data_IF_079093215814
#
_entry.id   IF_079093215814
#
_cell.length_a   1.000
_cell.length_b   1.000
_cell.length_c   1.000
_cell.angle_alpha   90.00
_cell.angle_beta   90.00
_cell.angle_gamma   90.00
#
_symmetry.space_group_name_H-M   'P 1'
#
loop_
_entity.id
_entity.type
_entity.pdbx_description
1 polymer ?
#
# COMPACT_ATOMS: atom_id res chain seq x y z
N UNK A 1 8.75 5.31 0.74
CA UNK A 1 8.48 4.71 -0.10
C UNK A 1 7.16 3.77 0.00
N UNK A 2 6.08 4.06 -0.23
CA UNK A 2 5.27 2.79 0.09
C UNK A 2 5.28 2.05 -0.20
N UNK A 3 6.06 1.32 -1.69
CA UNK A 3 5.88 0.30 -2.03
C UNK A 3 6.69 -0.86 -1.35
N UNK A 4 8.04 -0.43 -0.07
CA UNK A 4 8.53 -1.20 0.97
C UNK A 4 7.24 -2.06 1.91
N UNK A 5 5.88 -1.51 2.13
CA UNK A 5 5.18 -2.53 2.62
C UNK A 5 4.22 -3.58 1.75
N UNK A 6 4.94 -3.35 0.70
CA UNK A 6 3.89 -4.17 -0.05
C UNK A 6 4.45 -5.78 -0.09
N UNK A 7 5.88 -5.88 1.08
CA UNK A 7 6.96 -7.26 0.62
C UNK A 7 6.06 -7.97 1.90
N UNK A 8 5.10 -7.62 2.46
CA UNK A 8 4.47 -7.83 4.02
C UNK A 8 2.86 -8.12 3.21
N UNK A 9 2.33 -8.45 2.34
CA UNK A 9 1.16 -7.96 1.78
C UNK A 9 0.39 -9.61 2.16
N UNK A 10 -0.21 -9.81 2.69
CA UNK A 10 -0.72 -10.75 3.00
C UNK A 10 -0.47 -11.66 4.32
N UNK A 11 0.59 -11.00 4.85
CA UNK A 11 1.17 -11.83 6.00
C UNK A 11 0.64 -10.42 7.38
N UNK A 12 0.74 -11.37 8.65
CA UNK A 12 -0.06 -11.07 10.07
C UNK A 12 0.95 -9.85 10.23
N UNK A 13 0.57 -8.99 10.38
CA UNK A 13 1.21 -7.89 11.28
C UNK A 13 0.98 -7.91 12.57
N UNK A 14 2.05 -8.12 13.38
CA UNK A 14 2.76 -8.55 15.15
C UNK A 14 3.20 -7.15 15.93
N UNK A 15 1.65 -7.00 16.75
CA UNK A 15 1.89 -5.80 18.13
C UNK A 15 2.70 -6.85 19.46
N UNK A 16 3.99 -6.47 19.40
CA UNK A 16 4.31 -7.02 20.56
C UNK A 16 4.55 -8.83 20.47
N UNK A 17 4.24 -8.98 19.37
CA UNK A 17 4.47 -10.61 19.05
C UNK A 17 3.21 -11.42 18.51
N UNK A 18 2.16 -10.30 18.63
CA UNK A 18 0.96 -10.92 18.42
C UNK A 18 0.17 -10.61 17.49
N UNK A 19 -0.28 -11.21 16.59
CA UNK A 19 -1.21 -11.09 15.37
C UNK A 19 -2.61 -9.64 15.75
N UNK A 20 -2.23 -8.81 15.07
CA UNK A 20 -2.93 -7.27 14.75
C UNK A 20 -3.54 -6.95 13.83
N UNK A 21 -3.44 -7.89 12.79
CA UNK A 21 -4.09 -7.11 11.15
C UNK A 21 -2.70 -7.84 10.11
N UNK A 22 -3.02 -7.54 8.91
CA UNK A 22 -2.47 -7.87 8.14
C UNK A 22 -2.32 -6.74 6.57
N UNK A 23 -1.30 -6.60 6.04
CA UNK A 23 -1.17 -5.64 5.05
C UNK A 23 -2.04 -5.92 3.64
N UNK A 24 -2.93 -5.13 3.00
CA UNK A 24 -3.22 -4.98 1.74
C UNK A 24 -2.82 -4.17 0.78
N UNK A 25 -2.42 -4.44 -0.05
CA UNK A 25 -1.90 -2.78 -1.24
C UNK A 25 -3.34 -2.40 -1.52
N UNK A 26 -3.64 -1.45 -1.87
CA UNK A 26 -4.94 -0.65 -2.63
C UNK A 26 -4.21 0.47 -3.73
N UNK A 27 -4.75 0.68 -4.57
CA UNK A 27 -4.28 1.27 -5.98
C UNK A 27 -4.77 2.72 -5.24
N UNK A 28 -5.08 3.22 -4.37
CA UNK A 28 -5.14 4.59 -3.57
C UNK A 28 -4.56 5.38 -3.79
N UNK A 29 -2.92 4.83 -4.04
CA UNK A 29 -2.01 5.87 -3.93
C UNK A 29 -1.59 6.12 -5.38
N UNK A 30 -2.27 4.89 -6.22
CA UNK A 30 -1.48 5.25 -7.92
C UNK A 30 -1.69 6.58 -8.50
N UNK A 31 -0.64 7.12 -8.88
CA UNK A 31 -0.94 9.07 -9.32
C UNK A 31 -1.51 8.65 -10.70
N UNK A 32 -2.88 8.95 -10.99
CA UNK A 32 -3.73 9.00 -12.27
C UNK A 32 -2.82 10.21 -13.03
N UNK A 33 -3.15 9.37 -14.34
CA UNK A 33 -2.25 10.21 -15.80
C UNK A 33 -2.75 11.43 -15.60
N UNK A 34 -2.09 12.05 -15.44
CA UNK A 34 -2.89 13.86 -15.33
C UNK A 34 -3.26 14.00 -17.00
N UNK A 35 -4.07 14.37 -17.24
CA UNK A 35 -4.76 14.97 -18.33
C UNK A 35 -3.91 16.12 -19.14
N UNK A 36 -3.57 16.07 -20.16
CA UNK A 36 -2.90 16.78 -21.10
C UNK A 36 -3.69 18.43 -21.17
N UNK A 37 -2.65 19.47 -20.28
CA UNK A 37 -3.30 20.35 -20.10
C UNK A 37 -3.62 20.95 -21.39
N UNK A 38 -5.08 21.82 -22.04
CA UNK A 38 -5.59 21.55 -23.36
C UNK A 38 -4.47 22.86 -24.10
N UNK A 39 -4.41 22.40 -25.63
CA UNK A 39 -3.63 23.59 -25.89
C UNK A 39 -4.73 24.68 -27.00
#
# INVERSE_FOLDING_TARGET
DPSRLTAFAGEPLLGGGEPVGRIRPVDALTPEPRPSACA
#
